data_IF_654485206237
#
_entry.id   IF_654485206237
#
_cell.length_a   1.000
_cell.length_b   1.000
_cell.length_c   1.000
_cell.angle_alpha   90.00
_cell.angle_beta   90.00
_cell.angle_gamma   90.00
#
_symmetry.space_group_name_H-M   'P 1'
#
loop_
_entity.id
_entity.type
_entity.pdbx_description
1 polymer ?
#
# COMPACT_ATOMS: atom_id res chain seq x y z
N UNK A 1 14.41 -0.24 -2.69
CA UNK A 1 13.36 -0.87 -2.60
C UNK A 1 12.81 -0.37 -3.78
N UNK A 2 11.79 -1.44 -4.57
CA UNK A 2 10.56 -0.69 -5.81
C UNK A 2 9.48 -0.83 -5.77
N UNK A 3 9.42 0.38 -4.53
CA UNK A 3 8.34 0.83 -4.61
C UNK A 3 6.54 0.86 -5.33
N UNK A 4 6.64 1.04 -6.29
CA UNK A 4 5.97 0.86 -7.83
C UNK A 4 5.93 -0.57 -7.69
N UNK A 5 6.82 -1.56 -7.77
CA UNK A 5 6.55 -2.88 -8.00
C UNK A 5 5.90 -3.30 -7.09
N UNK A 6 5.49 -2.98 -5.63
CA UNK A 6 5.09 -3.36 -4.65
C UNK A 6 3.31 -3.10 -5.22
N UNK A 7 2.95 -1.78 -5.48
CA UNK A 7 1.86 -1.56 -6.10
C UNK A 7 1.65 -2.58 -7.12
N UNK A 8 1.97 -2.85 -8.31
CA UNK A 8 1.85 -3.07 -9.34
C UNK A 8 1.52 -5.00 -8.64
N UNK A 9 2.34 -5.58 -8.02
CA UNK A 9 1.90 -6.54 -7.32
C UNK A 9 0.30 -6.79 -6.99
N UNK A 10 -0.26 -5.55 -5.99
CA UNK A 10 -0.77 -5.54 -5.33
C UNK A 10 -1.74 -5.86 -6.24
N UNK A 11 -1.80 -4.96 -7.25
CA UNK A 11 -3.08 -4.76 -8.46
C UNK A 11 -3.26 -5.73 -9.21
N UNK A 12 -2.43 -6.63 -9.46
CA UNK A 12 -2.22 -7.89 -10.52
C UNK A 12 -2.91 -8.61 -9.25
N UNK A 13 -3.15 -8.65 -8.43
CA UNK A 13 -3.84 -9.86 -7.38
C UNK A 13 -5.39 -9.46 -6.61
N UNK A 14 -5.90 -8.12 -7.12
CA UNK A 14 -6.65 -7.63 -7.04
C UNK A 14 -7.73 -7.54 -8.06
N UNK A 15 -9.04 -8.32 -7.97
CA UNK A 15 -9.91 -8.16 -8.74
C UNK A 15 -11.49 -7.73 -8.64
N UNK A 16 -11.14 -6.72 -7.39
CA UNK A 16 -12.23 -5.49 -6.87
C UNK A 16 -12.06 -4.49 -7.12
N UNK A 17 -12.98 -3.71 -7.86
CA UNK A 17 -12.93 -2.43 -8.65
C UNK A 17 -12.78 -1.24 -7.55
N UNK A 18 -12.94 -1.35 -6.77
CA UNK A 18 -12.75 -0.47 -5.14
C UNK A 18 -11.02 -1.04 -4.62
N UNK A 19 -11.19 -1.95 -4.58
CA UNK A 19 -9.39 -1.93 -4.17
C UNK A 19 -8.83 -1.40 -5.65
N UNK A 20 -9.20 -1.92 -6.73
CA UNK A 20 -7.93 -1.76 -7.86
C UNK A 20 -8.45 0.06 -8.18
N UNK A 21 -9.18 0.76 -7.52
CA UNK A 21 -9.26 1.93 -7.65
C UNK A 21 -8.44 2.90 -7.00
N UNK A 22 -7.99 1.89 -5.36
CA UNK A 22 -7.34 2.85 -4.37
C UNK A 22 -6.13 2.81 -4.72
N UNK A 23 -5.78 1.33 -4.88
CA UNK A 23 -4.37 1.59 -5.51
C UNK A 23 -3.65 2.01 -6.57
N UNK A 24 -4.69 2.34 -7.77
CA UNK A 24 -4.48 3.00 -8.83
C UNK A 24 -4.11 4.64 -8.49
N UNK A 25 -4.57 5.18 -7.66
CA UNK A 25 -4.68 6.17 -6.98
C UNK A 25 -2.89 6.25 -6.41
N UNK A 26 -2.83 5.28 -5.60
CA UNK A 26 -1.75 5.37 -4.96
C UNK A 26 -0.72 4.90 -5.46
N UNK A 27 -0.44 4.31 -7.00
CA UNK A 27 0.29 4.22 -8.24
C UNK A 27 0.52 5.69 -8.95
N UNK A 28 -0.35 6.36 -9.65
CA UNK A 28 -0.42 7.02 -10.02
C UNK A 28 0.47 8.42 -9.15
N UNK A 29 -0.24 8.70 -7.70
CA UNK A 29 0.89 9.22 -6.95
C UNK A 29 2.19 9.13 -6.35
N UNK A 30 2.19 7.86 -6.41
CA UNK A 30 3.87 7.48 -6.27
C UNK A 30 5.04 7.69 -7.43
N UNK A 31 4.24 7.23 -8.83
CA UNK A 31 4.60 7.89 -10.03
C UNK A 31 5.22 9.32 -10.13
N UNK A 32 4.02 10.19 -10.53
CA UNK A 32 4.44 11.74 -10.60
C UNK A 32 5.66 11.92 -9.43
N UNK A 33 5.31 11.15 -7.87
CA UNK A 33 6.29 12.21 -7.36
C UNK A 33 7.70 11.63 -7.50
N UNK A 34 8.03 10.06 -8.22
CA UNK A 34 9.38 9.66 -8.17
C UNK A 34 9.62 9.12 -7.60
N UNK A 35 8.83 8.40 -7.00
CA UNK A 35 9.00 8.27 -5.30
C UNK A 35 10.42 6.92 -5.10
N UNK A 36 10.72 6.24 -6.12
CA UNK A 36 12.08 5.43 -6.02
C UNK A 36 13.57 6.19 -6.24
N UNK A 37 13.38 7.80 -6.88
CA UNK A 37 14.25 8.73 -6.19
C UNK A 37 14.65 9.37 -5.16
N UNK A 38 13.98 9.41 -4.28
CA UNK A 38 14.14 9.92 -2.84
C UNK A 38 14.66 9.04 -1.84
N UNK A 39 15.51 9.30 -0.68
CA UNK A 39 16.14 9.09 0.26
C UNK A 39 14.91 8.29 0.62
N UNK A 40 15.42 6.78 1.74
CA UNK A 40 14.82 5.85 2.32
C UNK A 40 13.75 5.99 2.93
N UNK A 41 13.98 7.01 3.69
CA UNK A 41 13.16 7.68 4.77
C UNK A 41 12.08 8.32 4.34
N UNK A 42 12.28 9.33 3.28
CA UNK A 42 11.36 9.91 2.59
C UNK A 42 10.64 9.61 1.82
N UNK A 43 10.73 8.56 0.86
CA UNK A 43 10.43 7.24 0.20
C UNK A 43 9.04 6.43 0.71
N UNK A 44 9.86 6.06 2.03
CA UNK A 44 8.89 5.23 2.59
C UNK A 44 7.52 6.16 3.93
N UNK A 45 7.68 7.76 3.93
CA UNK A 45 6.57 8.25 4.17
C UNK A 45 6.00 8.76 3.04
N UNK A 46 6.20 8.82 1.86
CA UNK A 46 5.47 8.86 0.44
C UNK A 46 4.71 7.69 0.12
N UNK A 47 5.38 6.23 0.21
CA UNK A 47 4.44 5.01 -0.05
C UNK A 47 3.31 5.16 1.16
N UNK A 48 3.39 5.48 2.73
CA UNK A 48 2.60 5.13 3.58
C UNK A 48 1.32 6.04 3.31
N UNK A 49 1.64 7.64 2.96
CA UNK A 49 0.81 8.21 2.57
C UNK A 49 -0.22 7.70 1.56
N UNK A 50 0.13 7.63 0.41
CA UNK A 50 -0.21 6.97 -0.67
C UNK A 50 -1.14 5.40 -0.61
N UNK A 51 -0.33 4.39 0.27
CA UNK A 51 -1.38 3.53 0.44
C UNK A 51 -1.83 3.12 1.65
N UNK A 52 -2.24 4.18 2.11
CA UNK A 52 -2.96 4.59 3.65
C UNK A 52 -4.65 4.04 3.01
N UNK A 53 -5.46 4.60 2.45
CA UNK A 53 -6.62 4.55 1.98
C UNK A 53 -6.87 3.09 1.53
N UNK A 54 -6.08 2.41 0.65
CA UNK A 54 -6.06 1.32 0.43
C UNK A 54 -5.91 0.02 2.02
N UNK A 55 -4.89 0.30 2.75
CA UNK A 55 -4.42 -0.34 3.83
C UNK A 55 -5.52 -0.28 4.34
N UNK A 56 -6.58 0.74 5.25
CA UNK A 56 -6.96 0.69 6.06
C UNK A 56 -8.63 0.77 5.91
N UNK A 57 -9.00 1.00 4.85
CA UNK A 57 -10.19 0.69 4.13
C UNK A 57 -10.43 -0.59 3.46
N UNK A 58 -9.38 -0.92 2.66
CA UNK A 58 -9.88 -2.24 2.02
C UNK A 58 -9.45 -3.56 2.86
N UNK A 59 -8.06 -3.54 3.50
CA UNK A 59 -7.25 -4.31 3.64
C UNK A 59 -7.28 -4.84 5.13
N UNK A 60 -6.84 -3.84 5.65
CA UNK A 60 -7.51 -3.96 7.05
C UNK A 60 -8.04 -2.87 8.10
N UNK A 61 -9.48 -2.82 7.80
CA UNK A 61 -10.70 -1.76 7.86
C UNK A 61 -10.97 -1.67 9.33
N UNK A 62 -10.69 -2.81 10.23
CA UNK A 62 -10.95 -2.70 11.60
C UNK A 62 -9.28 -1.48 12.30
N UNK A 63 -8.51 -1.20 11.31
CA UNK A 63 -7.46 -0.67 12.09
C UNK A 63 -7.97 1.04 12.01
N UNK A 64 -8.64 1.30 11.20
CA UNK A 64 -9.21 2.40 10.92
C UNK A 64 -10.17 2.55 12.12
N UNK A 65 -11.32 1.43 12.63
CA UNK A 65 -12.30 1.64 12.95
C UNK A 65 -11.63 2.10 14.92
N UNK A 66 -10.79 1.72 15.37
CA UNK A 66 -10.07 1.17 16.00
C UNK A 66 -8.93 2.26 16.12
N UNK A 67 -9.10 3.23 15.45
CA UNK A 67 -8.08 4.63 15.28
C UNK A 67 -6.48 4.43 15.64
N UNK A 68 -6.22 3.00 15.05
CA UNK A 68 -5.23 2.38 15.30
C UNK A 68 -4.14 3.14 14.36
N UNK A 69 -4.41 2.90 13.25
CA UNK A 69 -3.88 3.71 12.06
C UNK A 69 -2.74 5.12 12.03
N UNK A 70 -2.77 5.47 12.86
CA UNK A 70 -2.31 6.88 13.75
C UNK A 70 -1.24 6.24 14.05
N UNK A 71 -1.02 5.18 14.65
CA UNK A 71 0.37 4.58 15.25
C UNK A 71 1.18 3.81 14.09
N UNK A 72 0.60 3.43 12.95
CA UNK A 72 1.37 2.33 12.24
C UNK A 72 2.77 3.08 11.46
N UNK A 73 3.93 2.09 11.56
CA UNK A 73 4.48 2.33 10.41
C UNK A 73 4.98 1.95 9.21
N UNK A 74 5.81 2.25 8.78
CA UNK A 74 6.47 1.84 7.30
C UNK A 74 5.92 0.34 7.56
N UNK A 75 6.80 -0.20 8.29
CA UNK A 75 7.26 -1.68 8.39
C UNK A 75 5.80 -2.82 8.98
N UNK A 76 4.56 -2.17 9.48
CA UNK A 76 3.64 -2.62 9.68
C UNK A 76 2.56 -2.47 8.46
N UNK A 77 2.66 -1.40 7.46
CA UNK A 77 2.70 -1.47 6.11
C UNK A 77 2.65 -2.49 5.40
N UNK A 78 3.97 -3.03 5.32
CA UNK A 78 4.92 -3.97 4.26
C UNK A 78 4.49 -5.19 5.30
N UNK A 79 4.46 -5.55 6.41
CA UNK A 79 4.17 -7.24 6.96
C UNK A 79 2.56 -7.24 6.46
N UNK A 80 1.67 -6.35 6.61
CA UNK A 80 0.49 -6.54 6.01
C UNK A 80 0.11 -6.81 4.46
N UNK A 81 0.81 -6.14 3.81
CA UNK A 81 0.89 -6.04 2.07
C UNK A 81 1.47 -7.35 2.09
N UNK A 82 2.62 -8.03 2.69
CA UNK A 82 3.55 -9.00 2.08
C UNK A 82 1.98 -10.03 2.28
N UNK A 83 1.28 -10.16 3.66
CA UNK A 83 0.78 -11.24 4.37
C UNK A 83 -0.85 -11.46 2.96
N UNK A 84 -1.01 -10.01 2.37
CA UNK A 84 -1.76 -9.95 1.57
C UNK A 84 -1.51 -10.73 0.13
N UNK A 85 -0.20 -10.29 -0.43
CA UNK A 85 0.36 -10.70 -1.35
C UNK A 85 0.56 -12.60 -1.27
N UNK A 86 1.06 -13.24 -0.13
CA UNK A 86 0.83 -14.54 0.25
C UNK A 86 -0.26 -15.15 0.44
N UNK A 87 -1.18 -14.86 0.60
CA UNK A 87 -2.46 -15.18 0.69
C UNK A 87 -2.96 -15.32 -0.51
N UNK A 88 -2.97 -14.17 -1.66
CA UNK A 88 -3.22 -14.08 -2.94
C UNK A 88 -2.66 -14.49 -4.36
N UNK A 89 -1.54 -14.49 -3.65
CA UNK A 89 -0.39 -14.58 -4.80
C UNK A 89 0.00 -16.41 -4.51
N UNK A 90 -0.56 -17.18 -4.00
CA UNK A 90 -0.54 -18.40 -4.05
C UNK A 90 -1.48 -19.02 -5.07
N UNK A 91 -1.19 -19.15 -6.03
CA UNK A 91 -2.02 -20.24 -7.28
C UNK A 91 -0.39 -20.95 -7.48
#
# INVERSE_FOLDING_TARGET
>A
MNYLGLVDQLISISSDDQDLTSLSFAKEGLKKEKVNQFSEPDAQKKFVYYLRPYFIFRLYPSVYETGQWLRLTFDDYLRGINKELKRKGKD
#
